data_IF_702362368458
#
_entry.id   IF_702362368458
#
_cell.length_a   1.000
_cell.length_b   1.000
_cell.length_c   1.000
_cell.angle_alpha   90.00
_cell.angle_beta   90.00
_cell.angle_gamma   90.00
#
_symmetry.space_group_name_H-M   'P 1'
#
loop_
_entity.id
_entity.type
_entity.pdbx_description
1 polymer ?
#
# COMPACT_ATOMS: atom_id res chain seq x y z
N UNK A 1 3.82 -8.31 -19.51
CA UNK A 1 4.19 -7.64 -18.36
C UNK A 1 3.78 -6.01 -18.40
N UNK A 2 3.41 -4.89 -19.84
CA UNK A 2 3.08 -4.06 -19.83
C UNK A 2 1.49 -3.89 -19.71
N UNK A 3 1.15 -4.59 -20.15
CA UNK A 3 -0.94 -5.26 -19.68
C UNK A 3 -0.82 -5.16 -18.13
N UNK A 4 0.10 -5.94 -17.32
CA UNK A 4 -0.27 -6.03 -16.14
C UNK A 4 -0.25 -4.96 -14.83
N UNK A 5 1.06 -4.28 -15.83
CA UNK A 5 1.79 -3.00 -15.25
C UNK A 5 0.03 -1.71 -14.97
N UNK A 6 -0.58 -2.16 -16.42
CA UNK A 6 -1.84 -1.24 -16.84
C UNK A 6 -2.70 -1.24 -15.82
N UNK A 7 -2.98 -2.92 -15.66
CA UNK A 7 -4.23 -3.51 -14.92
C UNK A 7 -3.77 -3.45 -13.30
N UNK A 8 -3.03 -3.63 -13.08
CA UNK A 8 -2.29 -3.46 -11.31
C UNK A 8 -2.43 -2.01 -10.91
N UNK A 9 -1.80 -1.18 -11.89
CA UNK A 9 -2.10 0.32 -11.72
C UNK A 9 -3.66 0.52 -11.58
N UNK A 10 -4.53 0.50 -12.83
CA UNK A 10 -5.45 0.55 -12.55
C UNK A 10 -6.34 0.24 -11.20
N UNK A 11 -6.52 -0.92 -10.80
CA UNK A 11 -6.92 -1.56 -9.97
C UNK A 11 -6.90 -0.78 -8.72
N UNK A 12 -5.00 -0.38 -8.60
CA UNK A 12 -4.42 0.91 -7.93
C UNK A 12 -5.28 1.99 -7.13
N UNK A 13 -5.33 2.36 -8.45
CA UNK A 13 -6.50 3.76 -8.61
C UNK A 13 -7.79 3.68 -8.16
N UNK A 14 -8.44 2.38 -8.25
CA UNK A 14 -9.65 2.36 -8.22
C UNK A 14 -9.77 2.05 -6.48
N UNK A 15 -8.75 1.34 -5.76
CA UNK A 15 -8.65 1.58 -4.21
C UNK A 15 -8.06 2.55 -3.41
N UNK A 16 -7.34 3.34 -4.34
CA UNK A 16 -6.99 4.70 -3.72
C UNK A 16 -8.20 5.59 -3.52
N UNK A 17 -9.04 5.51 -4.94
CA UNK A 17 -10.68 6.53 -5.23
C UNK A 17 -11.21 6.01 -4.05
N UNK A 18 -11.93 4.59 -3.78
CA UNK A 18 -12.48 3.88 -2.94
C UNK A 18 -12.46 4.94 -1.91
N UNK A 19 -10.96 4.61 -1.27
CA UNK A 19 -10.47 4.96 0.13
C UNK A 19 -10.52 6.70 0.58
N UNK A 20 -10.52 7.12 -0.29
CA UNK A 20 -10.63 8.67 -0.48
C UNK A 20 -12.32 8.91 -0.77
N UNK A 21 -12.86 8.35 -1.39
CA UNK A 21 -14.17 8.50 -1.12
C UNK A 21 -14.87 8.15 0.02
N UNK A 22 -14.83 7.07 0.37
CA UNK A 22 -15.16 6.53 1.92
C UNK A 22 -14.59 7.39 3.08
N UNK A 23 -13.57 8.29 2.71
CA UNK A 23 -13.02 9.26 3.95
C UNK A 23 -13.92 10.80 3.62
N UNK A 24 -14.04 11.19 1.97
CA UNK A 24 -14.91 12.32 1.79
C UNK A 24 -16.54 11.98 2.28
N UNK A 25 -16.70 10.41 1.99
CA UNK A 25 -18.23 10.32 2.51
C UNK A 25 -18.20 11.15 4.24
N UNK A 26 -17.36 10.43 4.97
CA UNK A 26 -17.50 10.45 6.54
C UNK A 26 -17.32 11.97 6.77
N UNK A 27 -16.73 13.33 6.14
CA UNK A 27 -16.82 14.49 6.15
C UNK A 27 -17.65 15.01 5.88
N UNK A 28 -18.24 14.49 4.96
CA UNK A 28 -19.56 15.09 4.08
C UNK A 28 -20.83 15.04 5.28
N UNK A 29 -20.73 13.64 5.88
CA UNK A 29 -21.76 13.67 6.80
C UNK A 29 -21.86 14.17 8.31
N UNK A 30 -20.69 14.50 8.51
CA UNK A 30 -20.09 15.43 9.82
C UNK A 30 -20.28 16.59 9.68
N UNK A 31 -20.64 17.19 8.42
CA UNK A 31 -20.58 18.93 8.10
C UNK A 31 -18.82 19.32 8.15
N UNK A 32 -17.79 18.81 8.19
CA UNK A 32 -16.44 19.34 7.87
C UNK A 32 -16.10 19.85 6.37
N UNK A 33 -16.39 21.08 6.99
CA UNK A 33 -15.57 22.59 5.93
C UNK A 33 -13.83 21.75 5.42
N UNK A 34 -13.62 21.54 4.60
CA UNK A 34 -12.44 21.31 3.97
C UNK A 34 -11.55 22.16 2.76
N UNK A 35 -10.65 22.76 2.78
CA UNK A 35 -10.53 23.63 1.70
C UNK A 35 -10.38 22.40 0.48
N UNK A 36 -10.55 23.39 -0.51
CA UNK A 36 -10.16 22.25 -1.90
C UNK A 36 -8.68 21.77 -2.69
N UNK A 37 -7.68 22.91 -2.21
CA UNK A 37 -6.31 22.39 -2.16
C UNK A 37 -5.89 21.08 -1.27
N UNK A 38 -6.57 21.25 0.03
CA UNK A 38 -6.13 20.02 0.95
C UNK A 38 -6.88 18.94 0.39
N UNK A 39 -7.98 19.06 -0.01
CA UNK A 39 -9.07 17.79 -0.84
C UNK A 39 -8.24 17.13 -1.98
N UNK A 40 -7.73 17.95 -2.53
CA UNK A 40 -6.64 17.52 -4.31
C UNK A 40 -5.69 16.97 -3.47
N UNK A 41 -5.15 17.65 -2.72
CA UNK A 41 -3.79 17.05 -2.49
C UNK A 41 -3.53 15.30 -1.71
N UNK A 42 -4.65 15.67 -0.82
CA UNK A 42 -5.37 13.67 -0.21
C UNK A 42 -5.91 12.57 -1.10
N UNK A 43 -6.16 13.31 -1.98
CA UNK A 43 -6.77 12.78 -3.51
C UNK A 43 -5.55 11.96 -4.06
N UNK A 44 -4.91 13.26 -4.62
CA UNK A 44 -3.58 12.69 -5.36
C UNK A 44 -2.86 11.86 -4.58
N UNK A 45 -2.27 11.90 -3.27
CA UNK A 45 -1.60 11.63 -2.56
C UNK A 45 -2.08 9.43 -2.61
N UNK A 46 -3.35 9.44 -2.34
CA UNK A 46 -4.45 8.04 -2.07
C UNK A 46 -4.26 7.78 -3.59
N UNK A 47 -4.63 8.22 -4.30
CA UNK A 47 -3.91 7.91 -5.94
C UNK A 47 -2.60 7.42 -6.17
N UNK A 48 -1.69 8.13 -6.07
CA UNK A 48 -0.22 7.49 -6.07
C UNK A 48 0.33 6.67 -5.23
N UNK A 49 -0.41 6.58 -3.56
CA UNK A 49 0.04 5.22 -3.22
C UNK A 49 -0.92 3.99 -3.53
N UNK A 50 -1.96 4.32 -4.02
CA UNK A 50 -3.19 3.01 -4.62
C UNK A 50 -1.99 2.86 -6.03
N UNK A 51 -1.78 3.24 -6.84
CA UNK A 51 -1.09 2.98 -8.48
C UNK A 51 0.47 2.49 -7.56
N UNK A 52 1.15 3.13 -6.76
CA UNK A 52 2.32 2.42 -6.45
C UNK A 52 2.30 0.72 -5.68
N UNK A 53 1.56 0.38 -4.99
CA UNK A 53 1.48 -0.64 -4.09
C UNK A 53 0.67 -1.76 -5.22
N UNK A 54 -0.39 -1.08 -5.76
CA UNK A 54 -0.60 -2.41 -7.16
C UNK A 54 0.28 -2.55 -8.14
N UNK A 55 1.20 -1.59 -8.77
CA UNK A 55 2.32 -1.71 -9.52
C UNK A 55 3.43 -2.65 -8.61
N UNK A 56 3.98 -2.48 -7.41
CA UNK A 56 4.73 -3.07 -6.75
C UNK A 56 4.40 -4.24 -6.16
N UNK A 57 3.24 -4.71 -6.13
CA UNK A 57 2.67 -6.36 -6.31
C UNK A 57 3.43 -7.03 -6.87
N UNK A 58 3.97 -6.85 -8.34
CA UNK A 58 4.68 -7.78 -9.33
C UNK A 58 5.81 -7.80 -8.74
N UNK A 59 6.33 -7.13 -7.91
CA UNK A 59 7.98 -8.12 -7.56
C UNK A 59 7.81 -9.32 -6.82
N UNK A 60 6.45 -9.86 -6.23
CA UNK A 60 6.26 -10.79 -5.58
C UNK A 60 5.82 -11.88 -6.78
N UNK A 61 5.61 -11.83 -8.06
CA UNK A 61 5.26 -12.45 -9.16
C UNK A 61 7.30 -13.12 -9.76
N UNK A 62 7.79 -12.37 -9.12
CA UNK A 62 9.47 -12.64 -9.86
C UNK A 62 9.82 -13.81 -9.24
N UNK A 63 9.41 -15.23 -10.11
CA UNK A 63 10.07 -16.06 -9.06
C UNK A 63 11.30 -16.73 -8.59
N UNK A 64 12.51 -15.80 -9.93
CA UNK A 64 13.90 -16.39 -9.32
C UNK A 64 14.46 -15.35 -8.09
N UNK A 65 13.85 -14.90 -7.40
CA UNK A 65 13.89 -13.93 -6.53
C UNK A 65 13.11 -14.81 -4.76
N UNK A 66 14.27 -14.97 -3.94
CA UNK A 66 13.67 -15.92 -2.84
C UNK A 66 13.35 -14.82 -2.16
N UNK A 67 12.05 -15.25 -1.39
CA UNK A 67 11.05 -14.65 -0.76
C UNK A 67 11.39 -13.49 0.33
N UNK A 68 12.50 -13.35 0.76
CA UNK A 68 13.06 -12.40 1.67
C UNK A 68 13.70 -11.33 0.56
N UNK A 69 14.13 -11.78 -0.62
CA UNK A 69 14.68 -10.34 -1.57
C UNK A 69 13.78 -10.03 -2.03
N UNK A 70 12.20 -10.61 -2.31
CA UNK A 70 11.25 -9.72 -2.80
C UNK A 70 10.75 -8.82 -1.73
N UNK A 71 10.79 -9.09 -0.24
CA UNK A 71 10.32 -8.75 1.12
C UNK A 71 11.40 -7.49 0.96
N UNK A 72 12.05 -7.15 1.21
CA UNK A 72 13.29 -6.29 1.53
C UNK A 72 13.07 -4.99 0.43
N UNK A 73 13.27 -5.88 -1.36
CA UNK A 73 13.10 -4.37 -1.88
C UNK A 73 11.14 -4.07 -1.84
N UNK A 74 10.82 -4.67 -1.98
CA UNK A 74 9.09 -4.24 -2.08
C UNK A 74 9.01 -3.10 -0.55
N UNK A 75 10.07 -3.24 0.72
CA UNK A 75 9.58 -2.72 1.51
C UNK A 75 10.32 -1.56 1.31
N UNK A 76 11.95 -1.17 0.79
CA UNK A 76 12.77 -0.27 0.63
C UNK A 76 12.18 0.65 0.06
N UNK A 77 11.68 0.07 -1.49
CA UNK A 77 11.05 0.93 -2.14
C UNK A 77 9.51 1.61 -1.36
N UNK A 78 8.86 0.83 -1.11
CA UNK A 78 7.70 1.66 -0.26
C UNK A 78 8.09 2.57 0.31
N UNK A 79 8.90 2.56 1.62
CA UNK A 79 9.44 3.19 2.25
C UNK A 79 10.08 4.77 1.38
N UNK A 80 10.57 4.40 0.49
CA UNK A 80 11.31 5.42 -0.67
C UNK A 80 10.37 6.36 -0.80
N UNK A 81 9.28 5.49 -1.14
CA UNK A 81 8.26 6.70 -2.28
C UNK A 81 7.18 7.00 -1.18
N UNK A 82 6.68 6.01 0.04
CA UNK A 82 5.51 6.90 0.84
C UNK A 82 5.98 7.84 1.70
N UNK A 83 7.54 8.34 1.77
CA UNK A 83 7.80 9.23 3.12
C UNK A 83 7.59 10.40 1.99
N UNK A 84 8.19 10.76 1.05
CA UNK A 84 7.78 12.06 0.43
C UNK A 84 6.51 12.25 -0.30
N UNK A 85 6.32 11.50 -0.50
CA UNK A 85 4.98 11.53 -0.21
C UNK A 85 3.72 12.17 0.75
N UNK A 86 3.93 11.60 1.89
CA UNK A 86 2.93 12.00 3.13
C UNK A 86 3.68 12.97 3.18
N UNK A 87 4.70 13.76 3.69
CA UNK A 87 5.41 15.06 3.65
C UNK A 87 4.86 16.20 2.61
N UNK A 88 5.12 15.66 1.62
CA UNK A 88 4.49 16.75 0.84
C UNK A 88 3.01 16.95 0.57
N UNK A 89 1.98 15.36 0.87
CA UNK A 89 0.80 16.14 0.87
C UNK A 89 0.33 16.60 2.37
N UNK A 90 1.12 16.70 3.44
CA UNK A 90 0.95 16.85 4.94
C UNK A 90 0.42 15.72 5.97
N UNK A 91 0.45 14.87 5.14
CA UNK A 91 0.40 13.34 6.17
C UNK A 91 1.31 13.34 7.70
N UNK A 92 2.19 13.99 7.26
CA UNK A 92 3.49 13.89 8.04
C UNK A 92 4.36 14.81 7.99
N UNK A 93 4.27 15.36 9.08
CA UNK A 93 5.10 16.78 9.49
C UNK A 93 6.63 16.77 9.29
N UNK A 94 7.51 17.36 8.03
CA UNK A 94 8.82 17.31 8.29
C UNK A 94 9.85 18.09 9.59
N UNK A 95 9.56 16.72 10.55
CA UNK A 95 9.88 16.95 11.95
C UNK A 95 10.29 15.08 12.08
N UNK A 96 11.86 15.58 13.20
CA UNK A 96 12.29 14.03 13.11
C UNK A 96 11.42 13.20 14.66
N UNK A 97 10.24 13.97 15.04
CA UNK A 97 9.72 13.09 15.68
C UNK A 97 8.39 11.83 14.56
N UNK A 98 7.54 12.87 13.94
CA UNK A 98 6.78 12.68 13.32
C UNK A 98 7.37 11.34 12.27
N UNK A 99 8.20 11.91 11.80
CA UNK A 99 8.74 11.14 10.88
C UNK A 99 9.08 9.10 11.61
N UNK A 100 9.60 9.46 12.75
CA UNK A 100 10.11 8.63 13.20
C UNK A 100 8.71 7.32 13.86
N UNK A 101 7.27 8.31 14.88
CA UNK A 101 6.76 7.66 14.51
C UNK A 101 6.34 6.74 13.67
N UNK A 102 5.80 8.47 11.63
CA UNK A 102 5.32 7.27 11.16
C UNK A 102 6.08 5.74 10.45
N UNK A 103 7.47 5.96 10.65
CA UNK A 103 8.63 4.93 10.48
C UNK A 103 7.52 4.06 11.08
N UNK A 104 7.77 3.64 12.56
CA UNK A 104 7.45 2.60 13.44
C UNK A 104 5.84 2.37 12.96
N UNK A 105 5.18 3.54 12.77
CA UNK A 105 3.49 2.70 12.27
C UNK A 105 4.12 2.09 10.82
N UNK A 106 4.33 2.46 9.97
CA UNK A 106 4.49 2.20 8.74
C UNK A 106 5.32 0.82 8.18
N UNK A 107 6.20 0.39 9.48
CA UNK A 107 6.81 -0.86 9.84
C UNK A 107 5.94 -1.76 10.64
N UNK A 108 4.83 -1.49 11.49
CA UNK A 108 4.16 -2.90 11.99
C UNK A 108 3.27 -2.70 11.19
N UNK A 109 2.36 -1.96 10.21
CA UNK A 109 1.81 -2.03 9.76
C UNK A 109 1.85 -3.31 8.53
N UNK A 110 3.34 -2.86 7.82
CA UNK A 110 3.75 -3.85 7.39
C UNK A 110 4.04 -5.16 7.45
N UNK A 111 4.49 -5.41 8.64
CA UNK A 111 4.69 -6.55 9.14
C UNK A 111 3.45 -7.40 9.72
N UNK A 112 2.75 -6.90 9.24
CA UNK A 112 1.30 -7.40 10.34
C UNK A 112 0.19 -8.11 8.75
N UNK A 113 0.60 -6.98 7.40
CA UNK A 113 0.16 -7.51 6.30
C UNK A 113 0.90 -8.44 5.50
N UNK A 114 2.36 -8.88 5.73
CA UNK A 114 3.30 -9.51 5.47
C UNK A 114 2.97 -11.11 5.98
N UNK A 115 2.65 -11.27 7.54
CA UNK A 115 2.52 -12.07 8.14
C UNK A 115 1.24 -12.66 7.67
N UNK A 116 0.20 -12.13 7.82
CA UNK A 116 -1.20 -12.46 7.10
C UNK A 116 -1.68 -12.97 6.39
N UNK A 117 -0.83 -12.61 4.71
CA UNK A 117 -0.38 -12.57 3.90
C UNK A 117 0.02 -14.01 3.75
N UNK A 118 1.47 -14.21 4.14
CA UNK A 118 2.09 -15.29 4.09
C UNK A 118 1.64 -16.36 4.43
N UNK A 119 0.93 -16.35 5.59
CA UNK A 119 0.14 -17.36 6.60
C UNK A 119 -0.99 -18.02 5.33
N UNK A 120 -1.81 -17.09 5.21
CA UNK A 120 -2.90 -17.61 4.13
C UNK A 120 -1.99 -18.45 3.07
N UNK A 121 -1.22 -17.77 2.34
CA UNK A 121 -0.53 -18.60 1.07
C UNK A 121 0.10 -19.77 1.66
N UNK A 122 0.70 -19.71 2.59
CA UNK A 122 1.04 -21.14 3.08
C UNK A 122 0.26 -22.41 3.60
N UNK A 123 -0.87 -21.61 4.04
CA UNK A 123 -1.67 -22.71 4.25
C UNK A 123 -2.57 -22.94 2.91
N UNK A 124 -2.85 -22.03 1.85
CA UNK A 124 -3.07 -22.34 0.82
C UNK A 124 -2.61 -23.57 0.03
N UNK A 125 -1.32 -23.77 0.24
CA UNK A 125 0.01 -24.23 -0.49
C UNK A 125 0.13 -25.19 0.48
N UNK A 126 -0.57 -25.67 1.45
CA UNK A 126 -0.47 -27.03 2.50
C UNK A 126 -1.61 -27.70 2.03
N UNK A 127 -2.52 -27.40 1.30
CA UNK A 127 -3.76 -27.74 1.45
C UNK A 127 -3.65 -28.17 0.02
N UNK A 128 -3.33 -27.66 -0.98
CA UNK A 128 -3.15 -28.13 -2.27
C UNK A 128 -1.78 -29.82 -2.76
N UNK A 129 -0.95 -29.32 -1.15
CA UNK A 129 -0.15 -30.64 -1.32
C UNK A 129 -0.75 -31.57 -1.06
N UNK A 130 -1.86 -31.52 0.40
CA UNK A 130 -2.45 -32.61 0.88
C UNK A 130 -3.29 -33.03 0.00
N UNK A 131 -3.84 -32.42 -0.90
CA UNK A 131 -5.10 -33.01 -2.03
C UNK A 131 -4.30 -34.06 -3.21
N UNK A 132 -2.86 -33.80 -3.23
CA UNK A 132 -2.53 -35.09 -4.25
C UNK A 132 -1.65 -35.75 -3.85
N UNK A 133 -1.48 -35.39 -2.44
CA UNK A 133 -1.00 -36.46 -1.42
C UNK A 133 -1.75 -37.84 -1.24
N UNK A 134 -3.28 -37.69 -1.29
CA UNK A 134 -4.19 -38.54 -1.09
C UNK A 134 -4.34 -39.17 -2.39
#
# INVERSE_FOLDING_TARGET
MVRNIIQRGFMGISSGGIITFIALTVLMINEVDVSVPDLWKNMLGSLLMGVYFGIASLLFEHEKWSPLKQLVVHFLLSIMLFFPIAISVGWIELQWRPILLGAGTFMIIYAIFWLAISSYFRKQARSMNNSVRK
#
